data_IF_441182628988
#
_entry.id   IF_441182628988
#
_cell.length_a   1.000
_cell.length_b   1.000
_cell.length_c   1.000
_cell.angle_alpha   90.00
_cell.angle_beta   90.00
_cell.angle_gamma   90.00
#
_symmetry.space_group_name_H-M   'P 1'
#
loop_
_entity.id
_entity.type
_entity.pdbx_description
1 polymer ?
#
# COMPACT_ATOMS: atom_id res chain seq x y z
N UNK A 1 23.16 -40.27 -15.68
CA UNK A 1 22.12 -39.29 -14.24
C UNK A 1 22.08 -38.26 -13.81
N UNK A 2 21.12 -37.82 -14.63
CA UNK A 2 20.62 -35.89 -14.30
C UNK A 2 20.17 -35.43 -13.14
N UNK A 3 20.49 -35.23 -12.51
CA UNK A 3 20.52 -34.91 -10.77
C UNK A 3 19.28 -33.51 -11.57
N UNK A 4 18.36 -33.41 -11.24
CA UNK A 4 17.37 -32.38 -11.39
C UNK A 4 16.90 -31.35 -10.72
N UNK A 5 18.26 -30.24 -10.07
CA UNK A 5 17.83 -29.58 -9.18
C UNK A 5 16.99 -28.62 -9.68
N UNK A 6 15.25 -29.05 -9.48
CA UNK A 6 14.11 -28.14 -9.50
C UNK A 6 14.37 -27.17 -7.84
N UNK A 7 14.50 -26.18 -7.83
CA UNK A 7 14.03 -25.49 -6.94
C UNK A 7 13.08 -26.20 -5.95
N UNK A 8 12.71 -25.88 -4.66
CA UNK A 8 11.43 -26.43 -4.31
C UNK A 8 10.27 -25.15 -3.90
N UNK A 9 9.49 -25.61 -4.97
CA UNK A 9 8.17 -25.06 -5.39
C UNK A 9 7.55 -25.20 -3.62
N UNK A 10 7.48 -24.36 -3.07
CA UNK A 10 6.93 -24.25 -2.07
C UNK A 10 5.42 -23.38 -2.94
N UNK A 11 4.37 -24.06 -3.17
CA UNK A 11 2.75 -24.18 -3.84
C UNK A 11 2.20 -25.12 -3.63
N UNK A 12 2.22 -25.06 -1.93
CA UNK A 12 0.93 -26.46 -1.49
C UNK A 12 0.32 -25.41 -0.53
N UNK A 13 -1.08 -24.85 -1.60
CA UNK A 13 -1.75 -24.48 -0.66
C UNK A 13 -2.54 -25.52 0.10
N UNK A 14 -2.42 -25.38 1.34
CA UNK A 14 -3.01 -26.33 2.56
C UNK A 14 -4.12 -27.16 2.30
N UNK A 15 -4.81 -28.24 2.28
CA UNK A 15 -6.15 -28.93 2.68
C UNK A 15 -7.00 -27.96 2.60
N UNK A 16 -7.17 -27.40 3.92
CA UNK A 16 -7.85 -26.87 4.63
C UNK A 16 -7.97 -25.83 4.49
N UNK A 17 -6.98 -24.58 3.35
CA UNK A 17 -6.83 -24.00 3.00
C UNK A 17 -7.36 -23.27 1.53
N UNK A 18 -7.10 -24.48 0.90
CA UNK A 18 -8.26 -24.71 -0.27
C UNK A 18 -9.54 -24.60 0.02
N UNK A 19 -9.92 -25.22 1.03
CA UNK A 19 -11.20 -25.77 1.58
C UNK A 19 -11.81 -24.72 1.84
N UNK A 20 -11.19 -23.51 2.85
CA UNK A 20 -11.38 -21.94 3.19
C UNK A 20 -11.60 -21.11 1.82
N UNK A 21 -10.70 -20.99 0.69
CA UNK A 21 -10.99 -20.65 -0.51
C UNK A 21 -12.39 -20.85 -1.09
N UNK A 22 -12.42 -22.11 -1.24
CA UNK A 22 -13.88 -22.90 -1.96
C UNK A 22 -15.38 -22.60 -1.24
N UNK A 23 -15.09 -22.30 -0.14
CA UNK A 23 -16.52 -21.92 1.07
C UNK A 23 -16.73 -20.93 1.37
N UNK A 24 -15.44 -20.35 1.54
CA UNK A 24 -15.64 -18.86 2.27
C UNK A 24 -15.72 -17.44 1.50
N UNK A 25 -15.18 -18.00 0.37
CA UNK A 25 -14.44 -16.78 -0.34
C UNK A 25 -13.02 -16.39 -0.10
N UNK A 26 -12.83 -15.15 -0.66
CA UNK A 26 -11.59 -14.30 -0.62
C UNK A 26 -11.58 -13.61 0.89
N UNK A 27 -10.31 -13.85 1.67
CA UNK A 27 -10.32 -13.80 3.44
C UNK A 27 -10.63 -12.15 3.49
N UNK A 28 -11.09 -11.92 4.59
CA UNK A 28 -11.72 -10.48 4.79
C UNK A 28 -11.03 -9.58 5.09
N UNK A 29 -9.48 -9.78 5.61
CA UNK A 29 -8.46 -9.20 5.42
C UNK A 29 -7.58 -8.63 4.49
N UNK A 30 -7.81 -9.48 2.92
CA UNK A 30 -7.43 -9.79 1.98
C UNK A 30 -7.74 -9.01 0.96
N UNK A 31 -9.85 -8.93 1.03
CA UNK A 31 -10.30 -8.20 0.28
C UNK A 31 -10.25 -6.38 0.59
N UNK A 32 -9.72 -6.75 2.06
CA UNK A 32 -10.09 -5.00 2.78
C UNK A 32 -8.26 -4.24 2.29
N UNK A 33 -7.49 -5.22 2.40
CA UNK A 33 -5.99 -4.65 1.76
C UNK A 33 -6.22 -4.60 0.45
N UNK A 34 -6.70 -5.30 -0.48
CA UNK A 34 -7.18 -5.20 -1.69
C UNK A 34 -7.90 -3.10 -2.10
N UNK A 35 -8.84 -3.27 -1.23
CA UNK A 35 -9.62 -2.17 -1.36
C UNK A 35 -8.97 -0.48 -0.80
N UNK A 36 -7.72 -0.73 -0.12
CA UNK A 36 -6.93 0.03 0.59
C UNK A 36 -6.07 0.37 -0.40
N UNK A 37 -5.18 -1.05 -1.11
CA UNK A 37 -4.63 -0.38 -2.43
C UNK A 37 -5.24 0.34 -3.38
N UNK A 38 -6.16 -0.11 -3.60
CA UNK A 38 -6.94 0.61 -5.06
C UNK A 38 -7.54 2.21 -4.70
N UNK A 39 -7.99 2.15 -2.78
CA UNK A 39 -7.68 3.62 -2.79
C UNK A 39 -6.84 4.59 -2.46
N UNK A 40 -5.43 4.06 -2.24
CA UNK A 40 -3.71 4.62 -1.77
C UNK A 40 -3.84 4.60 -3.67
N UNK A 41 -4.03 3.78 -4.63
CA UNK A 41 -3.70 4.02 -6.09
C UNK A 41 -4.57 5.50 -6.95
N UNK A 42 -5.95 5.00 -6.84
CA UNK A 42 -6.78 6.28 -6.89
C UNK A 42 -6.27 7.48 -6.46
N UNK A 43 -5.85 7.91 -4.87
CA UNK A 43 -5.67 9.17 -4.27
C UNK A 43 -4.23 9.31 -5.21
N UNK A 44 -3.29 8.12 -5.59
CA UNK A 44 -2.18 8.79 -5.91
C UNK A 44 -2.25 9.21 -7.60
N UNK A 45 -2.68 8.56 -8.44
CA UNK A 45 -3.41 9.00 -9.70
C UNK A 45 -3.55 10.63 -9.53
N UNK A 46 -4.60 10.61 -8.91
CA UNK A 46 -5.34 11.97 -9.04
C UNK A 46 -4.36 12.93 -8.53
N UNK A 47 -3.42 12.94 -7.91
CA UNK A 47 -2.49 14.15 -7.14
C UNK A 47 -1.14 14.10 -8.15
N UNK A 48 -1.31 12.79 -8.81
CA UNK A 48 0.10 12.83 -10.04
C UNK A 48 -0.66 14.02 -11.14
N UNK A 49 -1.79 13.57 -11.59
CA UNK A 49 -2.75 14.02 -12.56
C UNK A 49 -2.21 15.88 -12.54
N UNK A 50 -2.90 16.05 -11.69
CA UNK A 50 -2.59 17.29 -11.18
C UNK A 50 -1.21 17.86 -10.76
N UNK A 51 -0.30 17.51 -10.33
CA UNK A 51 0.78 17.85 -10.57
C UNK A 51 1.71 17.97 -11.76
N UNK A 52 0.85 17.04 -13.14
CA UNK A 52 1.40 17.31 -14.18
C UNK A 52 0.64 18.00 -15.01
N UNK A 53 -0.45 18.53 -14.58
CA UNK A 53 -1.12 20.06 -15.31
C UNK A 53 -0.54 20.59 -14.96
N UNK A 54 -0.31 21.39 -13.37
CA UNK A 54 0.94 22.28 -12.97
C UNK A 54 1.95 22.57 -13.84
N UNK A 55 2.63 21.30 -13.82
CA UNK A 55 4.12 21.81 -14.43
C UNK A 55 3.78 21.84 -15.98
N UNK A 56 2.93 21.66 -16.33
CA UNK A 56 2.60 22.12 -18.11
C UNK A 56 1.83 22.91 -18.36
N UNK A 57 1.32 23.80 -16.99
CA UNK A 57 0.92 24.92 -17.08
C UNK A 57 2.33 26.03 -16.79
N UNK A 58 3.32 25.46 -16.36
CA UNK A 58 4.93 26.01 -16.06
C UNK A 58 4.38 27.32 -14.69
N UNK A 59 3.67 26.77 -13.85
CA UNK A 59 3.61 27.51 -12.82
C UNK A 59 4.93 27.28 -12.32
N UNK A 60 5.64 28.11 -10.91
CA UNK A 60 6.80 27.81 -9.97
C UNK A 60 6.55 26.92 -8.93
N UNK A 61 7.83 26.09 -8.72
CA UNK A 61 7.70 25.46 -7.52
C UNK A 61 6.79 25.77 -6.54
N UNK A 62 7.10 26.69 -5.52
CA UNK A 62 6.36 27.18 -4.98
C UNK A 62 4.74 27.28 -4.96
N UNK A 63 3.85 27.73 -5.98
CA UNK A 63 2.86 27.64 -6.19
C UNK A 63 2.70 26.08 -6.55
N UNK A 64 3.27 25.56 -7.42
CA UNK A 64 3.07 24.04 -7.43
C UNK A 64 2.87 23.35 -5.87
N UNK A 65 3.72 23.79 -5.04
CA UNK A 65 3.85 23.32 -3.86
C UNK A 65 2.16 23.61 -2.73
N UNK A 66 1.88 24.78 -2.91
CA UNK A 66 0.99 25.17 -2.32
C UNK A 66 -0.32 24.97 -2.64
N UNK A 67 -0.23 24.68 -3.95
CA UNK A 67 -1.03 24.44 -4.77
C UNK A 67 -2.01 22.42 -4.38
N UNK A 68 -0.84 21.86 -4.50
CA UNK A 68 -1.08 20.58 -3.86
C UNK A 68 -1.31 20.55 -2.43
N UNK A 69 -0.37 21.52 -1.41
CA UNK A 69 -0.96 21.61 -0.14
C UNK A 69 -2.58 22.29 -0.17
N UNK A 70 -3.58 23.25 -0.90
CA UNK A 70 -4.71 23.70 -0.53
C UNK A 70 -5.75 22.07 -0.94
N UNK A 71 -5.03 21.41 -2.06
CA UNK A 71 -5.43 20.70 -2.60
C UNK A 71 -5.55 19.12 -1.41
N UNK A 72 -4.60 18.95 -1.14
CA UNK A 72 -4.40 17.95 -0.07
C UNK A 72 -5.40 18.41 1.36
N UNK A 73 -5.07 19.41 1.83
CA UNK A 73 -6.15 20.22 2.83
C UNK A 73 -7.85 20.10 2.85
N UNK A 74 -7.97 20.28 1.53
CA UNK A 74 -9.53 19.97 0.66
C UNK A 74 -9.94 18.30 0.79
N UNK A 75 -8.84 17.52 0.56
CA UNK A 75 -9.31 16.35 0.12
C UNK A 75 -9.48 15.54 1.69
N UNK A 76 -10.58 14.31 1.49
CA UNK A 76 -10.86 13.72 2.93
C UNK A 76 -10.28 12.25 3.02
N UNK A 77 -8.98 11.87 3.77
CA UNK A 77 -8.66 10.66 4.06
C UNK A 77 -9.48 9.90 5.06
N UNK A 78 -10.73 9.95 5.48
CA UNK A 78 -11.33 9.63 6.31
C UNK A 78 -11.89 7.72 6.35
N UNK A 79 -12.35 7.80 5.33
CA UNK A 79 -12.85 6.51 4.34
C UNK A 79 -11.86 5.71 4.32
N UNK A 80 -10.41 5.83 4.05
CA UNK A 80 -9.09 5.00 3.45
C UNK A 80 -8.53 4.63 4.99
N UNK A 81 -8.72 6.30 6.06
CA UNK A 81 -7.97 5.85 7.50
C UNK A 81 -8.69 5.07 8.00
N UNK A 82 -10.41 4.80 8.14
CA UNK A 82 -10.74 3.80 8.90
C UNK A 82 -10.71 2.69 7.96
N UNK A 83 -10.54 2.21 6.51
CA UNK A 83 -9.64 1.08 6.43
C UNK A 83 -8.64 0.05 7.06
N UNK A 84 -7.91 1.47 7.02
CA UNK A 84 -6.48 1.33 7.33
C UNK A 84 -6.79 0.61 8.94
N UNK A 85 -7.39 1.52 9.60
CA UNK A 85 -7.68 1.60 10.81
C UNK A 85 -8.22 -0.07 11.33
N UNK A 86 -9.50 -0.29 10.45
CA UNK A 86 -9.95 -1.53 10.72
C UNK A 86 -8.63 -3.31 9.72
N UNK A 87 -7.94 -3.20 9.20
CA UNK A 87 -7.14 -3.70 8.72
C UNK A 87 -6.07 -4.05 9.82
N UNK A 88 -5.21 -2.91 10.41
CA UNK A 88 -4.43 -3.07 11.74
C UNK A 88 -4.74 -3.48 12.59
N UNK A 89 -6.12 -3.62 12.83
CA UNK A 89 -6.69 -3.95 13.88
C UNK A 89 -6.69 -5.58 14.12
N UNK A 90 -7.17 -5.73 12.73
CA UNK A 90 -7.94 -7.20 12.72
C UNK A 90 -6.73 -8.12 11.88
N UNK A 91 -6.14 -7.69 10.93
CA UNK A 91 -5.17 -8.55 10.43
C UNK A 91 -4.11 -9.54 11.05
N UNK A 92 -3.53 -8.81 12.00
CA UNK A 92 -2.89 -9.79 12.78
C UNK A 92 -3.71 -11.68 13.12
N UNK A 93 -5.09 -11.52 13.70
CA UNK A 93 -5.58 -12.47 13.92
C UNK A 93 -6.40 -12.92 12.79
N UNK A 94 -6.71 -12.29 11.80
CA UNK A 94 -7.47 -12.76 10.84
C UNK A 94 -6.57 -13.63 9.82
N UNK A 95 -5.33 -13.30 9.90
CA UNK A 95 -4.08 -13.85 9.37
C UNK A 95 -3.31 -14.78 9.69
N UNK A 96 -4.30 -14.82 10.97
CA UNK A 96 -2.72 -15.59 12.09
C UNK A 96 -1.56 -15.75 12.34
N UNK A 97 -1.11 -14.30 12.57
CA UNK A 97 0.43 -14.35 12.14
C UNK A 97 1.02 -14.70 13.85
N UNK A 98 2.64 -15.32 13.18
CA UNK A 98 3.45 -15.60 14.70
C UNK A 98 3.22 -14.34 15.15
N UNK A 99 3.73 -14.75 16.79
CA UNK A 99 4.19 -13.57 17.52
C UNK A 99 5.39 -14.14 18.08
N UNK A 100 6.52 -13.43 18.07
CA UNK A 100 7.80 -13.31 18.90
C UNK A 100 7.46 -13.31 20.46
N UNK A 101 7.68 -14.04 21.35
CA UNK A 101 7.76 -14.50 22.61
C UNK A 101 8.16 -13.60 23.10
N UNK A 102 9.61 -12.90 23.37
CA UNK A 102 10.10 -12.20 23.54
C UNK A 102 9.59 -10.87 23.79
N UNK A 103 9.22 -10.53 22.70
CA UNK A 103 8.68 -8.81 22.60
C UNK A 103 6.58 -8.68 22.00
N UNK A 104 6.49 -9.74 21.83
CA UNK A 104 4.98 -9.54 21.97
C UNK A 104 4.78 -9.46 20.85
N UNK A 105 5.57 -8.88 20.07
CA UNK A 105 5.38 -8.49 18.30
C UNK A 105 4.75 -9.51 17.56
N UNK A 106 3.69 -8.80 16.69
CA UNK A 106 3.68 -10.28 15.38
C UNK A 106 4.54 -9.99 14.23
N UNK A 107 4.68 -11.50 13.77
CA UNK A 107 5.85 -11.58 12.52
C UNK A 107 4.50 -12.21 11.19
N UNK A 108 5.18 -11.05 10.76
CA UNK A 108 4.75 -11.37 8.84
C UNK A 108 6.09 -11.87 8.29
N UNK A 109 6.18 -13.15 7.79
CA UNK A 109 7.15 -13.86 6.89
C UNK A 109 9.00 -14.07 7.88
N UNK A 110 8.32 -13.91 9.15
CA UNK A 110 9.64 -13.94 10.11
C UNK A 110 10.10 -12.16 10.63
N UNK A 111 9.59 -11.77 9.95
CA UNK A 111 10.25 -9.95 10.31
C UNK A 111 8.78 -9.56 11.05
N UNK A 112 8.87 -8.69 12.12
CA UNK A 112 7.98 -7.67 12.71
C UNK A 112 7.04 -7.06 11.86
N UNK A 113 5.90 -7.74 12.40
CA UNK A 113 4.79 -6.86 11.67
C UNK A 113 4.05 -5.40 11.98
N UNK A 114 4.53 -4.43 11.13
CA UNK A 114 4.32 -3.50 11.32
C UNK A 114 3.18 -2.80 10.46
N UNK A 115 2.26 -2.28 11.96
CA UNK A 115 1.29 -1.41 11.22
C UNK A 115 1.34 -0.14 10.25
N UNK A 116 -0.08 -0.21 8.95
CA UNK A 116 0.43 0.50 7.95
C UNK A 116 0.19 2.19 8.69
N UNK A 117 0.57 3.27 8.33
CA UNK A 117 0.23 4.65 8.71
C UNK A 117 -1.10 5.44 8.20
N UNK A 118 -1.75 5.91 8.49
CA UNK A 118 -2.87 6.90 8.44
C UNK A 118 -1.95 7.85 6.82
N UNK A 119 -2.94 8.00 6.04
CA UNK A 119 -3.00 9.06 5.18
C UNK A 119 -2.86 10.46 5.58
N UNK A 120 -2.73 11.15 5.36
CA UNK A 120 -2.29 13.07 6.01
C UNK A 120 -1.73 13.67 4.73
N UNK A 121 -2.95 15.04 4.51
CA UNK A 121 -2.52 15.58 3.54
C UNK A 121 -1.19 15.95 3.20
N UNK A 122 0.01 16.23 4.51
CA UNK A 122 1.33 16.15 4.11
C UNK A 122 2.01 15.03 3.71
N UNK A 123 1.60 14.12 3.76
CA UNK A 123 2.07 12.51 3.41
C UNK A 123 2.10 12.24 1.86
N UNK A 124 0.48 12.62 1.50
CA UNK A 124 0.13 12.95 0.06
C UNK A 124 1.03 14.10 -0.60
N UNK A 125 1.21 14.76 -0.04
CA UNK A 125 1.90 15.74 -0.84
C UNK A 125 3.54 15.50 -1.39
N UNK A 126 4.48 14.50 -0.25
CA UNK A 126 5.07 14.02 0.07
C UNK A 126 5.46 13.04 -0.87
N UNK A 127 4.66 12.16 -1.21
CA UNK A 127 4.48 10.76 -1.73
C UNK A 127 4.58 11.68 -3.42
N UNK A 128 3.55 12.37 -3.21
CA UNK A 128 3.10 12.88 -4.99
C UNK A 128 4.83 13.72 -5.69
N UNK A 129 5.06 14.22 -4.83
CA UNK A 129 6.51 15.01 -5.09
C UNK A 129 7.73 14.10 -5.34
N UNK A 130 8.31 12.72 -4.58
CA UNK A 130 8.77 12.17 -4.43
C UNK A 130 8.87 11.29 -5.91
N UNK A 131 7.42 10.65 -6.11
CA UNK A 131 7.00 9.41 -7.12
C UNK A 131 7.15 10.32 -8.74
N UNK A 132 6.92 11.92 -8.53
CA UNK A 132 6.82 12.55 -9.81
C UNK A 132 8.49 12.97 -10.10
N UNK A 133 9.02 13.20 -9.16
CA UNK A 133 10.57 13.26 -9.16
C UNK A 133 11.78 11.67 -9.69
N UNK A 134 11.30 10.80 -8.99
CA UNK A 134 11.63 9.61 -9.68
C UNK A 134 11.10 8.98 -11.16
N UNK A 135 9.90 9.59 -11.08
CA UNK A 135 9.63 9.31 -12.81
C UNK A 135 10.39 10.45 -14.18
N UNK A 136 10.90 11.65 -13.35
CA UNK A 136 11.49 12.17 -14.30
C UNK A 136 12.58 11.97 -14.11
N UNK A 137 13.77 11.15 -13.41
CA UNK A 137 14.55 11.14 -13.01
C UNK A 137 14.84 9.25 -14.53
N UNK A 138 13.96 8.48 -14.12
CA UNK A 138 13.50 7.43 -14.93
C UNK A 138 13.58 8.20 -16.54
N UNK A 139 12.71 9.05 -16.71
CA UNK A 139 12.87 9.50 -17.87
C UNK A 139 14.05 10.34 -18.99
N UNK A 140 14.93 10.77 -17.99
CA UNK A 140 15.99 11.59 -18.48
C UNK A 140 17.36 10.54 -18.83
N UNK A 141 17.03 9.45 -18.24
CA UNK A 141 18.22 7.73 -18.37
C UNK A 141 17.98 7.26 -19.23
N UNK A 142 16.52 7.54 -20.16
CA UNK A 142 15.84 6.78 -21.26
C UNK A 142 16.12 7.19 -22.70
#
# INVERSE_FOLDING_TARGET
MLNSIDPPRNFTIDTSERIRALSIGVPAYAARKRQIEDAEESLLEMFLELHGSLVAEGVTLEELVRTLEEQAAACSFTKLNDLIARHNRYYPIEANLGMDRKTGAYLLYGKEWRRSESWTAARIVAVTLETARARAAENADA
#
